data_IF_925208303336
#
_entry.id   IF_925208303336
#
_cell.length_a   1.000
_cell.length_b   1.000
_cell.length_c   1.000
_cell.angle_alpha   90.00
_cell.angle_beta   90.00
_cell.angle_gamma   90.00
#
_symmetry.space_group_name_H-M   'P 1'
#
loop_
_entity.id
_entity.type
_entity.pdbx_description
1 polymer ?
#
# COMPACT_ATOMS: atom_id res chain seq x y z
N UNK A 1 -6.10 -0.71 11.94
CA UNK A 1 -5.91 -2.05 11.30
C UNK A 1 -4.82 -2.83 11.00
N UNK A 2 -4.77 -4.03 11.92
CA UNK A 2 -3.21 -4.74 11.49
C UNK A 2 -3.83 -5.48 10.35
N UNK A 3 -3.27 -5.08 9.12
CA UNK A 3 -2.93 -6.72 8.20
C UNK A 3 -1.94 -7.64 7.99
N UNK A 4 -1.56 -8.32 7.63
CA UNK A 4 -0.53 -9.10 7.69
C UNK A 4 -0.84 -10.08 6.61
N UNK A 5 -0.15 -10.35 5.75
CA UNK A 5 -0.01 -11.36 4.32
C UNK A 5 -0.19 -12.91 5.16
N UNK A 6 -0.75 -13.87 4.50
CA UNK A 6 -0.76 -15.25 4.61
C UNK A 6 0.23 -16.08 3.60
N UNK A 7 1.38 -15.82 3.61
CA UNK A 7 2.12 -16.66 3.06
C UNK A 7 2.11 -18.28 2.75
N UNK A 8 1.84 -18.74 1.75
CA UNK A 8 1.32 -20.09 1.46
C UNK A 8 2.50 -20.79 0.08
N UNK A 9 2.74 -21.94 0.44
CA UNK A 9 3.58 -22.51 -0.88
C UNK A 9 3.26 -22.10 -1.84
N UNK A 10 2.61 -22.03 -2.85
CA UNK A 10 1.79 -20.92 -3.94
C UNK A 10 1.61 -20.15 -4.36
N UNK A 11 1.70 -19.32 -3.20
CA UNK A 11 1.62 -17.37 -2.92
C UNK A 11 2.92 -17.10 -3.75
N UNK A 12 2.05 -16.15 -4.94
CA UNK A 12 2.83 -15.74 -6.24
C UNK A 12 2.83 -14.26 -5.89
N UNK A 13 3.46 -13.96 -7.19
CA UNK A 13 3.30 -12.11 -6.69
C UNK A 13 2.63 -11.31 -7.45
N UNK A 14 1.58 -11.89 -7.77
CA UNK A 14 0.04 -11.76 -8.16
C UNK A 14 -1.10 -11.49 -6.84
N UNK A 15 -0.91 -12.14 -5.94
CA UNK A 15 -1.48 -12.32 -4.70
C UNK A 15 -0.52 -11.37 -3.98
N UNK A 16 0.58 -10.93 -3.93
CA UNK A 16 1.08 -9.89 -2.76
C UNK A 16 0.75 -8.45 -3.67
N UNK A 17 0.74 -8.74 -4.78
CA UNK A 17 0.41 -6.93 -5.43
C UNK A 17 -1.35 -6.76 -5.30
N UNK A 18 -1.88 -7.80 -5.01
CA UNK A 18 -3.24 -7.83 -4.57
C UNK A 18 -3.65 -7.56 -3.04
N UNK A 19 -2.76 -8.24 -1.95
CA UNK A 19 -2.58 -7.21 -0.70
C UNK A 19 -1.96 -5.95 -0.48
N UNK A 20 -1.04 -5.83 -1.17
CA UNK A 20 -0.54 -4.25 -1.34
C UNK A 20 -2.17 -3.88 -1.72
N UNK A 21 -2.58 -3.51 -2.90
CA UNK A 21 -3.85 -2.80 -3.36
C UNK A 21 -4.58 -2.75 -1.72
N UNK A 22 -5.11 -3.59 -1.34
CA UNK A 22 -5.96 -4.10 -0.41
C UNK A 22 -5.53 -2.69 0.85
N UNK A 23 -3.93 -2.75 1.41
CA UNK A 23 -3.75 -1.99 2.21
C UNK A 23 -3.40 -0.70 1.88
N UNK A 24 -3.58 -0.67 0.63
CA UNK A 24 -3.22 1.32 -0.22
C UNK A 24 -4.91 1.83 -0.06
N UNK A 25 -5.82 0.58 -1.04
CA UNK A 25 -7.30 1.22 -0.65
C UNK A 25 -7.70 1.61 0.55
N UNK A 26 -7.58 0.84 2.07
CA UNK A 26 -7.93 1.45 3.15
C UNK A 26 -6.31 2.20 3.43
N UNK A 27 -5.85 2.62 3.22
CA UNK A 27 -4.63 3.82 3.93
C UNK A 27 -5.01 5.16 3.05
N UNK A 28 -4.55 4.83 1.69
CA UNK A 28 -5.00 6.05 0.93
C UNK A 28 -6.07 6.33 0.56
N UNK A 29 -7.12 5.44 0.47
CA UNK A 29 -8.27 5.88 -0.37
C UNK A 29 -9.41 6.03 0.83
N UNK A 30 -9.65 5.10 1.65
CA UNK A 30 -10.35 5.66 2.55
C UNK A 30 -10.35 6.42 3.53
N UNK A 31 -8.45 6.71 3.88
CA UNK A 31 -8.25 7.39 4.95
C UNK A 31 -8.00 6.61 6.21
N UNK A 32 -8.01 5.04 6.33
CA UNK A 32 -7.92 4.48 7.46
C UNK A 32 -6.76 4.35 8.37
N UNK A 33 -6.36 4.30 9.31
CA UNK A 33 -4.73 4.01 9.95
C UNK A 33 -4.81 2.66 9.85
N UNK A 34 -4.15 2.06 8.99
CA UNK A 34 -3.61 1.21 8.64
C UNK A 34 -1.71 0.14 8.99
N UNK A 35 -1.79 -0.44 9.64
CA UNK A 35 -0.69 -1.87 9.96
C UNK A 35 -0.71 -2.40 8.94
N UNK A 36 0.70 -2.53 8.26
CA UNK A 36 1.11 -3.63 7.38
C UNK A 36 2.16 -4.11 8.37
N UNK A 37 2.59 -5.00 8.91
CA UNK A 37 3.30 -5.98 9.19
C UNK A 37 3.56 -7.59 8.47
N UNK A 38 5.45 -7.26 8.71
CA UNK A 38 6.11 -7.91 7.47
C UNK A 38 6.95 -8.62 8.17
N UNK A 39 7.34 -10.08 8.36
CA UNK A 39 8.26 -11.02 8.65
C UNK A 39 8.97 -11.01 7.38
N UNK A 40 10.68 -10.88 7.81
CA UNK A 40 11.57 -11.38 7.11
C UNK A 40 11.37 -12.92 6.67
N UNK A 41 10.81 -13.75 7.37
CA UNK A 41 10.46 -15.54 6.87
C UNK A 41 9.20 -15.30 5.82
N UNK A 42 8.57 -14.29 5.60
CA UNK A 42 7.32 -14.15 4.27
C UNK A 42 8.16 -14.23 3.42
N UNK A 43 9.71 -13.34 3.31
CA UNK A 43 10.24 -12.52 1.85
C UNK A 43 10.22 -14.51 1.10
N UNK A 44 9.87 -14.31 -0.17
CA UNK A 44 9.77 -15.13 -0.91
C UNK A 44 10.51 -14.84 -2.39
N UNK A 45 10.49 -13.82 -2.70
CA UNK A 45 11.06 -12.93 -3.74
C UNK A 45 11.66 -11.69 -3.41
N UNK A 46 12.50 -11.27 -4.03
CA UNK A 46 13.58 -9.91 -4.12
C UNK A 46 12.85 -8.82 -4.07
N UNK A 47 11.35 -9.03 -4.86
CA UNK A 47 10.35 -7.57 -5.69
C UNK A 47 9.57 -7.17 -4.63
N UNK A 48 9.37 -8.09 -3.38
CA UNK A 48 8.38 -7.70 -2.28
C UNK A 48 9.26 -6.87 -1.45
N UNK A 49 10.17 -6.75 -1.66
CA UNK A 49 11.27 -5.75 -0.34
C UNK A 49 11.26 -4.54 -1.72
N UNK A 50 11.38 -4.76 -2.79
CA UNK A 50 11.61 -3.39 -3.51
C UNK A 50 10.16 -2.93 -3.61
N UNK A 51 8.95 -3.80 -3.78
CA UNK A 51 7.50 -2.84 -3.34
C UNK A 51 7.47 -2.25 -2.21
N UNK A 52 7.92 -2.73 -1.08
CA UNK A 52 7.95 -2.64 0.11
C UNK A 52 8.88 -0.94 0.60
N UNK A 53 10.45 -0.78 -0.54
CA UNK A 53 11.05 0.35 -0.49
C UNK A 53 10.24 1.38 -0.78
N UNK A 54 9.74 1.35 -2.27
CA UNK A 54 8.78 2.08 -3.15
C UNK A 54 8.05 2.89 -2.12
N UNK A 55 7.34 2.06 -1.55
CA UNK A 55 5.98 2.38 -0.23
C UNK A 55 6.58 3.27 0.83
N UNK A 56 7.75 3.30 1.16
CA UNK A 56 8.95 3.50 2.25
C UNK A 56 9.15 5.10 1.92
N UNK A 57 9.45 5.41 0.50
CA UNK A 57 9.95 6.11 -0.39
C UNK A 57 9.14 7.40 -1.00
N UNK A 58 8.30 6.54 -1.42
CA UNK A 58 7.23 7.17 -2.72
C UNK A 58 5.63 7.86 -1.72
N UNK A 59 5.29 6.47 -1.31
CA UNK A 59 4.15 6.58 -0.85
C UNK A 59 3.19 5.97 -1.56
N UNK A 60 3.91 5.16 -2.28
CA UNK A 60 3.32 3.90 -4.01
C UNK A 60 4.39 3.54 -4.34
N UNK A 61 3.80 2.29 -5.09
CA UNK A 61 4.31 1.38 -5.94
C UNK A 61 4.13 1.56 -6.90
N UNK A 62 4.90 1.76 -8.41
CA UNK A 62 4.50 2.33 -9.88
C UNK A 62 4.26 0.96 -10.43
N UNK A 63 2.65 1.58 -11.62
CA UNK A 63 2.26 0.69 -11.97
C UNK A 63 1.27 -0.49 -11.18
N UNK A 64 0.89 -0.32 -9.83
CA UNK A 64 0.34 -0.98 -8.84
C UNK A 64 -1.01 -1.28 -9.21
N UNK A 65 -1.73 0.20 -9.97
CA UNK A 65 -3.04 -0.07 -10.33
C UNK A 65 -3.26 -0.27 -11.89
N UNK A 66 -4.01 -0.84 -12.32
CA UNK A 66 -4.25 -1.15 -13.92
C UNK A 66 -5.15 0.26 -13.49
N UNK A 67 -6.06 0.32 -14.83
CA UNK A 67 -6.09 1.96 -15.44
C UNK A 67 -7.67 1.81 -14.89
N UNK A 68 -8.54 0.93 -14.72
CA UNK A 68 -9.79 0.88 -14.10
C UNK A 68 -10.15 0.82 -13.08
N UNK A 69 -9.11 0.37 -12.31
CA UNK A 69 -8.59 0.50 -10.75
C UNK A 69 -8.03 1.20 -10.13
N UNK A 70 -7.61 1.91 -11.17
CA UNK A 70 -7.34 3.74 -10.63
C UNK A 70 -8.00 4.54 -10.50
N UNK A 71 -9.17 4.72 -11.45
CA UNK A 71 -10.40 5.18 -11.79
C UNK A 71 -11.18 4.80 -11.04
N UNK A 72 -11.62 3.51 -9.85
CA UNK A 72 -12.11 3.48 -8.64
C UNK A 72 -11.55 4.23 -7.50
N UNK A 73 -10.08 4.03 -7.20
CA UNK A 73 -9.87 4.43 -6.24
C UNK A 73 -9.70 6.28 -6.49
N UNK A 74 -9.14 6.88 -7.51
CA UNK A 74 -9.82 8.39 -7.52
C UNK A 74 -11.14 8.32 -7.19
N UNK A 75 -12.04 7.86 -7.63
CA UNK A 75 -13.62 8.19 -7.18
C UNK A 75 -13.55 8.27 -5.35
N UNK A 76 -12.79 7.19 -5.17
CA UNK A 76 -13.51 6.90 -3.54
C UNK A 76 -11.91 7.98 -3.18
N UNK A 77 -11.23 9.12 -3.26
CA UNK A 77 -10.94 10.04 -3.16
C UNK A 77 -11.19 11.13 -3.05
N UNK A 78 -11.96 11.91 -4.25
CA UNK A 78 -12.82 12.29 -4.41
C UNK A 78 -14.30 12.68 -3.49
N UNK A 79 -14.50 12.12 -3.30
CA UNK A 79 -15.67 11.60 -2.26
C UNK A 79 -14.91 11.57 -0.80
N UNK A 80 -13.83 11.25 -0.36
CA UNK A 80 -13.25 11.49 1.01
C UNK A 80 -12.81 13.19 0.94
N UNK A 81 -12.19 13.40 -0.32
CA UNK A 81 -11.26 15.06 -0.16
C UNK A 81 -11.81 16.22 -0.08
N UNK A 82 -13.98 15.65 -0.47
CA UNK A 82 -15.24 16.41 -0.48
C UNK A 82 -15.24 16.26 0.96
N UNK A 83 -15.26 15.40 1.77
CA UNK A 83 -15.51 15.15 3.18
C UNK A 83 -14.63 16.07 4.00
N UNK A 84 -13.11 16.01 3.45
CA UNK A 84 -12.23 17.22 4.41
C UNK A 84 -12.14 18.62 3.63
N UNK A 85 -13.27 19.04 2.97
CA UNK A 85 -13.13 20.36 2.49
C UNK A 85 -12.43 20.95 1.70
N UNK A 86 -12.00 19.70 0.59
CA UNK A 86 -11.14 20.09 -0.32
C UNK A 86 -11.56 19.80 -1.70
N UNK A 87 -11.39 21.04 -2.34
CA UNK A 87 -11.74 21.06 -3.99
C UNK A 87 -10.90 20.36 -4.32
N UNK A 88 -10.52 18.99 -5.26
CA UNK A 88 -9.97 18.37 -5.62
C UNK A 88 -10.81 17.79 -6.96
N UNK A 89 -10.10 18.50 -8.20
CA UNK A 89 -10.35 18.13 -9.49
C UNK A 89 -10.27 17.39 -10.38
N UNK A 90 -8.82 17.56 -10.58
CA UNK A 90 -7.79 16.80 -11.67
C UNK A 90 -7.93 15.70 -11.02
N UNK A 91 -7.77 14.11 -12.16
CA UNK A 91 -6.77 13.09 -11.54
C UNK A 91 -5.45 12.95 -10.93
N UNK A 92 -5.02 14.06 -11.70
CA UNK A 92 -3.56 13.90 -11.00
C UNK A 92 -3.66 14.57 -9.26
N UNK A 93 -4.15 15.71 -8.58
CA UNK A 93 -4.60 15.97 -7.53
C UNK A 93 -4.72 15.06 -6.64
N UNK A 94 -5.81 14.49 -7.30
CA UNK A 94 -6.50 13.70 -6.43
C UNK A 94 -5.61 12.16 -6.32
N UNK A 95 -5.01 11.55 -7.52
CA UNK A 95 -3.59 10.96 -7.07
C UNK A 95 -2.37 11.62 -6.04
N UNK A 96 -2.32 12.59 -6.02
CA UNK A 96 -1.15 13.40 -5.04
C UNK A 96 -2.22 13.10 -3.54
N UNK A 97 -3.03 12.91 -3.62
CA UNK A 97 -4.42 13.13 -2.49
C UNK A 97 -4.48 11.94 -1.88
N UNK A 98 -4.25 11.10 -2.54
CA UNK A 98 -4.17 9.79 -2.20
C UNK A 98 -2.95 8.85 -1.61
N UNK A 99 -1.88 9.39 -2.84
CA UNK A 99 0.09 9.06 -1.90
C UNK A 99 0.19 9.50 -0.34
N UNK A 100 -0.15 11.34 -0.41
CA UNK A 100 -0.49 11.76 1.37
C UNK A 100 -0.66 11.04 2.32
N UNK A 101 -2.30 10.35 1.57
CA UNK A 101 -3.05 9.91 2.87
C UNK A 101 -2.06 8.57 2.90
N UNK A 102 -1.45 7.86 2.45
CA UNK A 102 -1.19 6.68 2.27
C UNK A 102 0.11 6.59 3.70
N UNK A 103 0.87 8.05 2.54
CA UNK A 103 1.96 8.11 3.80
C UNK A 103 1.65 8.35 5.29
N UNK A 104 0.15 9.16 5.63
CA UNK A 104 -0.06 9.71 6.53
C UNK A 104 -0.66 8.70 7.45
N UNK A 105 -1.30 7.39 6.80
CA UNK A 105 -2.30 6.32 7.41
C UNK A 105 -1.82 4.77 7.37
N UNK A 106 -0.50 4.98 6.50
CA UNK A 106 0.10 3.48 6.32
C UNK A 106 1.34 3.53 7.14
N UNK A 107 1.14 2.57 8.47
CA UNK A 107 2.10 1.85 8.96
C UNK A 107 3.01 0.76 8.84
N UNK A 108 4.01 0.62 8.04
CA UNK A 108 5.01 -0.56 7.42
C UNK A 108 5.91 -0.66 8.86
N UNK A 109 5.61 -2.16 9.88
CA UNK A 109 6.20 -2.69 10.40
C UNK A 109 7.03 -4.06 10.10
N UNK A 110 8.29 -3.97 10.25
CA UNK A 110 9.19 -4.83 9.68
C UNK A 110 9.51 -5.66 10.53
N UNK A 111 9.61 -7.50 11.03
CA UNK A 111 10.05 -8.20 11.80
C UNK A 111 11.07 -8.88 11.74
N UNK A 112 12.51 -8.83 11.62
CA UNK A 112 13.62 -9.54 11.93
C UNK A 112 13.87 -10.25 12.76
N UNK A 113 14.44 -11.98 12.36
CA UNK A 113 15.02 -12.45 13.17
C UNK A 113 16.44 -11.97 13.49
N UNK A 114 16.94 -11.82 15.15
CA UNK A 114 18.62 -11.38 14.51
C UNK A 114 19.04 -12.83 14.33
N UNK A 115 19.00 -13.85 14.25
CA UNK A 115 18.94 -15.10 14.24
C UNK A 115 19.07 -15.64 12.40
N UNK A 116 20.09 -14.95 11.66
CA UNK A 116 20.23 -15.44 10.39
C UNK A 116 21.36 -14.71 9.86
N UNK A 117 22.23 -15.65 8.53
CA UNK A 117 23.57 -14.87 8.04
C UNK A 117 23.38 -13.74 7.07
N UNK A 118 21.74 -13.44 7.05
CA UNK A 118 21.73 -12.15 6.17
C UNK A 118 21.51 -10.32 7.27
N UNK A 119 21.96 -10.67 8.22
CA UNK A 119 22.39 -9.34 9.19
C UNK A 119 23.00 -9.25 10.29
#
# INVERSE_FOLDING_TARGET
>A
EVFQVEISKSYSKVDWREDLKIVLRRAGGEGKDTVFLFSDTQIKDESFVEDINNLLNAGEVPNMFPYDERAAVLEACRLQAKKDGLALETPAELWLYFIDRTKANLHIVLCFSPIGDAF
#
